data_IF_653720373746
#
_entry.id   IF_653720373746
#
_cell.length_a   1.000
_cell.length_b   1.000
_cell.length_c   1.000
_cell.angle_alpha   90.00
_cell.angle_beta   90.00
_cell.angle_gamma   90.00
#
_symmetry.space_group_name_H-M   'P 1'
#
loop_
_entity.id
_entity.type
_entity.pdbx_description
1 polymer ?
#
# COMPACT_ATOMS: atom_id res chain seq x y z
N UNK A 1 -37.49 31.38 46.67
CA UNK A 1 -37.13 30.43 45.16
C UNK A 1 -35.71 29.94 45.16
N UNK A 2 -35.51 28.82 45.72
CA UNK A 2 -34.69 27.60 45.16
C UNK A 2 -33.90 27.71 43.76
N UNK A 3 -32.70 27.33 44.53
CA UNK A 3 -31.80 25.91 44.92
C UNK A 3 -32.49 24.51 44.24
N UNK A 4 -31.92 24.18 43.45
CA UNK A 4 -31.99 22.81 42.75
C UNK A 4 -30.52 22.48 41.63
N UNK A 5 -29.61 22.35 41.83
CA UNK A 5 -29.24 20.78 42.91
C UNK A 5 -29.74 19.85 41.53
N UNK A 6 -29.26 18.74 40.90
CA UNK A 6 -28.09 18.13 41.06
C UNK A 6 -27.36 17.11 39.65
N UNK A 7 -26.48 17.18 39.53
CA UNK A 7 -25.56 15.94 39.77
C UNK A 7 -26.47 14.68 38.62
N UNK A 8 -25.71 14.21 38.15
CA UNK A 8 -25.57 12.68 37.98
C UNK A 8 -24.55 12.45 36.33
N UNK A 9 -23.25 12.53 37.13
CA UNK A 9 -21.68 11.38 36.42
C UNK A 9 -22.22 9.76 37.01
N UNK A 10 -21.97 9.44 35.82
CA UNK A 10 -21.77 7.74 36.03
C UNK A 10 -20.80 7.71 34.50
N UNK A 11 -19.67 7.37 35.11
CA UNK A 11 -19.04 6.42 35.83
C UNK A 11 -19.27 4.92 35.17
N UNK A 12 -18.19 4.62 34.33
CA UNK A 12 -17.60 3.21 34.22
C UNK A 12 -16.60 3.07 33.96
N UNK A 13 -15.68 3.30 35.63
CA UNK A 13 -14.25 2.93 35.38
C UNK A 13 -14.44 0.93 35.93
N UNK A 14 -13.92 0.60 35.41
CA UNK A 14 -13.60 -0.85 35.39
C UNK A 14 -12.51 -1.34 34.73
N UNK A 15 -11.49 -1.83 35.80
CA UNK A 15 -10.26 -3.29 35.45
C UNK A 15 -9.76 -3.18 34.14
N UNK A 16 -8.19 -2.86 34.67
CA UNK A 16 -6.94 -3.10 33.81
C UNK A 16 -7.06 -4.76 33.87
N UNK A 17 -6.59 -5.14 32.71
CA UNK A 17 -6.08 -6.51 32.09
C UNK A 17 -4.57 -6.16 31.39
N UNK A 18 -3.51 -6.04 31.74
CA UNK A 18 -2.59 -6.02 31.52
C UNK A 18 -2.51 -7.96 30.20
N UNK A 19 -2.43 -7.56 28.86
CA UNK A 19 -2.17 -8.28 27.53
C UNK A 19 -1.92 -7.42 26.64
N UNK A 20 -1.00 -7.51 26.05
CA UNK A 20 -0.97 -7.75 24.73
C UNK A 20 -1.26 -6.29 23.41
N UNK A 21 -0.18 -5.35 23.48
CA UNK A 21 -0.30 -4.47 22.48
C UNK A 21 -1.58 -4.24 21.39
N UNK A 22 -2.40 -3.22 21.66
CA UNK A 22 -2.80 -2.20 21.02
C UNK A 22 -2.63 -1.70 19.83
N UNK A 23 -3.02 -2.91 18.40
CA UNK A 23 -2.48 -2.55 16.96
C UNK A 23 -3.41 -0.97 16.99
N UNK A 24 -3.08 -0.27 16.28
CA UNK A 24 -3.33 1.39 16.37
C UNK A 24 -3.89 1.34 15.05
N UNK A 25 -5.07 0.18 14.61
CA UNK A 25 -5.66 0.85 13.79
C UNK A 25 -6.09 2.32 13.11
N UNK A 26 -5.03 2.82 12.82
CA UNK A 26 -5.03 4.15 12.14
C UNK A 26 -6.45 4.05 10.98
N UNK A 27 -7.53 4.40 11.38
CA UNK A 27 -9.13 4.51 10.27
C UNK A 27 -8.44 5.77 9.48
N UNK A 28 -7.42 5.92 8.69
CA UNK A 28 -7.16 6.40 7.74
C UNK A 28 -9.14 6.61 6.91
N UNK A 29 -9.13 8.10 7.40
CA UNK A 29 -10.57 8.44 6.19
C UNK A 29 -9.81 8.34 5.14
N UNK A 30 -10.27 7.54 4.16
CA UNK A 30 -10.36 7.44 2.99
C UNK A 30 -10.69 8.35 2.36
N UNK A 31 -9.86 9.80 2.16
CA UNK A 31 -10.13 10.36 1.68
C UNK A 31 -10.38 10.15 -0.56
N UNK A 32 -10.77 9.81 -1.07
CA UNK A 32 -10.78 9.95 -2.62
C UNK A 32 -11.80 8.86 -3.02
N UNK A 33 -11.96 8.89 -4.07
CA UNK A 33 -12.63 7.91 -5.13
C UNK A 33 -12.20 6.35 -4.38
N UNK A 34 -13.32 5.39 -4.61
CA UNK A 34 -12.57 4.01 -4.19
C UNK A 34 -12.47 3.28 -5.29
N UNK A 35 -11.50 2.68 -5.37
CA UNK A 35 -11.20 1.35 -6.60
C UNK A 35 -12.24 0.19 -6.60
N UNK A 36 -12.88 0.32 -7.74
CA UNK A 36 -13.75 -1.40 -7.92
C UNK A 36 -13.08 -1.94 -8.25
N UNK A 37 -11.62 -1.98 -8.53
CA UNK A 37 -11.04 -3.48 -8.91
C UNK A 37 -9.63 -2.85 -8.29
N UNK A 38 -8.90 -3.51 -7.80
CA UNK A 38 -7.64 -3.02 -6.73
C UNK A 38 -6.87 -4.50 -6.98
N UNK A 39 -5.72 -4.86 -6.98
CA UNK A 39 -4.99 -6.16 -7.34
C UNK A 39 -3.25 -5.06 -6.34
N UNK A 40 -2.84 -6.18 -5.25
CA UNK A 40 -2.29 -5.59 -4.17
C UNK A 40 -1.27 -6.83 -4.03
N UNK A 41 0.27 -6.53 -3.63
CA UNK A 41 1.14 -7.76 -2.99
C UNK A 41 1.28 -7.18 -1.74
N UNK A 42 0.72 -7.89 -0.90
CA UNK A 42 1.47 -8.29 0.51
C UNK A 42 2.67 -9.25 0.77
N UNK A 43 3.10 -8.52 2.24
CA UNK A 43 4.54 -9.68 2.88
C UNK A 43 5.40 -9.79 1.58
N UNK A 44 6.21 -10.97 1.72
CA UNK A 44 7.32 -11.91 1.58
C UNK A 44 8.49 -11.04 1.55
N UNK A 45 9.83 -11.63 1.81
CA UNK A 45 10.86 -10.94 2.09
C UNK A 45 11.25 -10.22 1.46
N UNK A 46 11.68 -8.80 1.68
CA UNK A 46 12.30 -7.22 1.39
C UNK A 46 12.88 -6.85 2.40
N UNK A 47 13.90 -5.89 1.95
CA UNK A 47 14.59 -5.25 2.91
C UNK A 47 13.73 -4.62 3.30
N UNK A 48 13.69 -3.93 4.58
CA UNK A 48 13.34 -2.83 5.21
C UNK A 48 12.48 -1.75 4.67
N UNK A 49 11.14 -1.18 5.04
CA UNK A 49 10.95 -0.47 4.20
C UNK A 49 10.16 0.00 2.80
N UNK A 50 10.97 -1.64 1.62
CA UNK A 50 10.37 -1.60 1.02
C UNK A 50 8.76 -2.05 0.57
N UNK A 51 8.28 -2.98 1.19
CA UNK A 51 7.35 -3.66 1.38
C UNK A 51 6.04 -2.13 1.56
N UNK A 52 6.65 -0.69 2.39
CA UNK A 52 5.97 -0.34 2.40
C UNK A 52 5.69 0.81 1.08
N UNK A 53 6.91 1.08 0.25
CA UNK A 53 6.64 1.74 -1.05
C UNK A 53 6.08 0.93 -2.37
N UNK A 54 5.80 -0.55 -1.94
CA UNK A 54 5.12 -1.06 -2.93
C UNK A 54 3.65 -0.34 -3.24
N UNK A 55 3.22 -0.18 -5.00
CA UNK A 55 2.33 0.50 -5.08
C UNK A 55 1.59 -0.96 -5.60
N UNK A 56 0.07 -0.71 -5.08
CA UNK A 56 -0.59 -1.36 -5.89
C UNK A 56 -0.26 -1.92 -7.82
N UNK A 57 -0.31 -2.48 -7.68
CA UNK A 57 -0.46 -3.63 -9.42
C UNK A 57 -1.07 -2.93 -10.34
N UNK A 58 -2.30 -2.67 -10.29
CA UNK A 58 -3.89 -2.48 -10.57
C UNK A 58 -4.52 -1.70 -9.75
N UNK A 59 -4.86 -0.44 -9.92
CA UNK A 59 -6.25 -0.09 -9.20
C UNK A 59 -7.63 0.42 -10.48
N UNK A 60 -8.78 0.53 -10.46
CA UNK A 60 -9.72 0.92 -11.41
C UNK A 60 -10.67 1.46 -10.33
N UNK A 61 -11.09 2.51 -11.33
CA UNK A 61 -12.03 2.91 -10.60
C UNK A 61 -13.17 3.93 -11.22
N UNK A 62 -14.40 3.96 -10.61
CA UNK A 62 -15.97 4.09 -11.25
C UNK A 62 -15.89 4.64 -12.66
N UNK A 63 -15.01 5.74 -12.52
CA UNK A 63 -14.92 6.59 -13.87
C UNK A 63 -14.27 6.55 -15.24
N UNK A 64 -13.73 4.83 -14.69
CA UNK A 64 -12.97 4.12 -16.28
C UNK A 64 -11.14 4.08 -15.94
N UNK A 65 -10.83 5.77 -15.09
CA UNK A 65 -9.47 5.26 -15.00
C UNK A 65 -8.84 4.03 -14.63
N UNK A 66 -8.18 3.57 -14.94
CA UNK A 66 -6.70 2.52 -14.49
C UNK A 66 -5.44 2.94 -14.01
N UNK A 67 -4.75 2.79 -13.00
CA UNK A 67 -3.45 3.35 -12.41
C UNK A 67 -2.95 1.92 -12.07
N UNK A 68 -1.71 2.15 -13.35
CA UNK A 68 -0.96 0.29 -12.93
C UNK A 68 0.30 0.90 -12.57
N UNK A 69 0.64 0.23 -11.21
CA UNK A 69 2.41 0.44 -10.56
C UNK A 69 2.26 1.50 -9.84
N UNK A 70 1.41 2.87 -9.42
CA UNK A 70 1.17 3.97 -9.29
C UNK A 70 1.94 4.74 -10.80
N UNK A 71 2.31 4.23 -11.60
CA UNK A 71 3.77 5.14 -12.57
C UNK A 71 2.49 5.54 -14.42
N UNK A 72 1.71 4.55 -14.62
CA UNK A 72 0.89 4.81 -15.32
C UNK A 72 -0.65 4.95 -15.41
N UNK A 73 -1.20 5.70 -15.91
CA UNK A 73 -2.74 5.87 -16.19
C UNK A 73 -3.50 5.57 -17.20
N UNK A 74 -4.16 4.98 -17.55
CA UNK A 74 -5.14 4.96 -18.80
C UNK A 74 -6.20 5.19 -18.55
N UNK A 75 -7.20 5.76 -19.46
CA UNK A 75 -8.89 5.60 -19.54
C UNK A 75 -9.21 4.77 -20.06
N UNK A 76 -9.82 3.64 -19.75
CA UNK A 76 -10.82 1.97 -20.18
C UNK A 76 -12.33 2.63 -20.32
N UNK A 77 -12.54 2.16 -21.57
CA UNK A 77 -14.27 2.06 -22.22
C UNK A 77 -15.23 0.90 -20.88
N UNK A 78 -16.41 2.12 -20.72
CA UNK A 78 -17.03 1.52 -19.68
C UNK A 78 -17.59 -0.04 -19.58
N UNK A 79 -17.73 -0.69 -20.92
CA UNK A 79 -17.75 -2.02 -21.45
C UNK A 79 -16.62 -2.95 -20.55
N UNK A 80 -15.28 -2.80 -20.88
CA UNK A 80 -13.91 -3.27 -20.18
C UNK A 80 -14.17 -2.77 -18.52
N UNK A 81 -14.74 -1.88 -18.39
CA UNK A 81 -14.34 -1.69 -16.62
C UNK A 81 -15.79 -2.80 -16.33
N UNK A 82 -16.88 -2.56 -17.23
CA UNK A 82 -17.79 -3.66 -16.41
C UNK A 82 -17.30 -5.28 -16.77
N UNK A 83 -16.71 -5.38 -17.70
CA UNK A 83 -16.42 -6.57 -17.96
C UNK A 83 -15.52 -7.11 -16.53
N UNK A 84 -14.43 -6.15 -16.36
CA UNK A 84 -13.14 -6.47 -15.17
C UNK A 84 -14.01 -6.48 -14.06
N UNK A 85 -14.80 -5.41 -13.50
CA UNK A 85 -15.71 -5.44 -12.18
C UNK A 85 -16.80 -6.84 -11.84
N UNK A 86 -16.93 -7.51 -12.83
CA UNK A 86 -18.14 -8.55 -13.28
C UNK A 86 -17.22 -10.02 -13.04
N UNK A 87 -15.83 -9.90 -13.70
CA UNK A 87 -15.21 -11.35 -13.48
C UNK A 87 -14.30 -10.94 -12.40
N UNK A 88 -14.01 -9.88 -11.71
CA UNK A 88 -13.70 -9.79 -10.43
C UNK A 88 -13.99 -10.55 -9.30
N UNK A 89 -15.87 -10.00 -9.09
CA UNK A 89 -16.68 -9.78 -8.76
C UNK A 89 -17.35 -11.30 -8.54
N UNK A 90 -17.42 -12.10 -9.43
CA UNK A 90 -17.68 -13.71 -9.84
C UNK A 90 -16.69 -14.27 -8.85
N UNK A 91 -15.43 -14.23 -9.20
CA UNK A 91 -14.14 -14.89 -8.56
C UNK A 91 -14.16 -15.22 -7.13
N UNK A 92 -14.14 -13.50 -6.82
CA UNK A 92 -14.01 -13.02 -5.27
C UNK A 92 -15.03 -13.15 -3.95
N UNK A 93 -16.18 -13.84 -4.98
CA UNK A 93 -17.59 -13.86 -4.03
C UNK A 93 -17.20 -15.81 -3.17
N UNK A 94 -16.97 -16.43 -4.50
CA UNK A 94 -16.48 -17.83 -3.99
C UNK A 94 -15.14 -17.62 -3.15
N UNK A 95 -15.31 -17.94 -1.93
CA UNK A 95 -14.04 -18.48 -0.98
C UNK A 95 -13.59 -19.29 -1.51
N UNK A 96 -14.02 -20.44 -1.77
CA UNK A 96 -13.35 -22.00 -2.48
C UNK A 96 -11.96 -21.45 -3.91
N UNK A 97 -12.38 -20.25 -4.22
CA UNK A 97 -11.18 -20.02 -5.09
C UNK A 97 -9.80 -19.31 -4.56
N UNK A 98 -9.80 -19.12 -3.14
CA UNK A 98 -8.39 -18.56 -2.43
C UNK A 98 -8.18 -20.17 -1.71
N UNK A 99 -8.73 -21.18 -1.88
CA UNK A 99 -8.62 -22.52 -1.02
C UNK A 99 -6.98 -23.10 -1.71
N UNK A 100 -6.13 -22.92 -1.63
CA UNK A 100 -5.16 -23.56 -2.23
C UNK A 100 -4.99 -25.22 -2.15
N UNK A 101 -4.85 -25.47 -2.98
CA UNK A 101 -4.83 -27.51 -3.74
C UNK A 101 -3.94 -28.36 -2.05
N UNK A 102 -4.38 -29.06 -1.75
CA UNK A 102 -3.63 -29.96 -1.07
C UNK A 102 -2.69 -30.35 -2.22
N UNK A 103 -0.96 -30.34 -0.86
CA UNK A 103 0.46 -31.12 -1.88
C UNK A 103 0.81 -29.90 -2.82
N UNK A 104 0.42 -28.45 -3.25
CA UNK A 104 1.24 -27.82 -3.97
C UNK A 104 2.21 -27.29 -2.69
N UNK A 105 3.42 -27.09 -3.55
CA UNK A 105 4.74 -26.42 -2.92
C UNK A 105 4.68 -25.62 -2.84
N UNK A 106 4.88 -25.14 -1.10
CA UNK A 106 4.63 -23.90 -0.15
C UNK A 106 6.49 -23.14 -0.59
N UNK A 107 5.74 -22.22 -0.58
CA UNK A 107 7.34 -21.03 -1.45
C UNK A 107 7.58 -20.28 0.32
N UNK A 108 8.77 -20.03 0.92
CA UNK A 108 9.08 -19.42 1.83
C UNK A 108 9.21 -17.99 1.60
N UNK A 109 8.06 -17.23 1.99
CA UNK A 109 8.87 -15.87 2.21
C UNK A 109 8.19 -15.13 0.86
N UNK A 110 7.27 -15.79 0.36
CA UNK A 110 6.58 -15.38 -1.09
C UNK A 110 5.46 -14.66 -0.84
N UNK A 111 5.79 -13.49 -1.90
CA UNK A 111 4.09 -12.27 -1.23
C UNK A 111 3.14 -12.92 -1.31
N UNK A 112 1.84 -12.50 -0.87
CA UNK A 112 0.31 -12.96 -1.39
C UNK A 112 0.02 -11.97 -2.05
N UNK A 113 -0.83 -12.03 -3.01
CA UNK A 113 -1.62 -11.67 -4.19
C UNK A 113 -2.88 -10.91 -3.33
N UNK A 114 -3.03 -9.65 -2.98
CA UNK A 114 -4.41 -9.70 -2.94
C UNK A 114 -5.71 -8.69 -3.76
N UNK A 115 -6.52 -9.53 -4.24
CA UNK A 115 -7.63 -8.98 -4.95
C UNK A 115 -9.08 -8.30 -4.36
N UNK A 116 -9.00 -7.24 -4.99
CA UNK A 116 -10.38 -6.53 -4.15
C UNK A 116 -11.34 -6.25 -5.03
N UNK A 117 -12.74 -5.90 -4.99
CA UNK A 117 -13.82 -5.76 -5.92
C UNK A 117 -14.68 -5.30 -4.72
N UNK A 118 -15.35 -4.07 -5.84
CA UNK A 118 -16.38 -3.53 -5.53
C UNK A 118 -17.88 -3.64 -6.24
N UNK A 119 -18.86 -4.52 -5.90
CA UNK A 119 -19.91 -4.50 -6.43
C UNK A 119 -21.50 -4.35 -5.29
N UNK A 120 -22.42 -3.23 -5.90
CA UNK A 120 -23.23 -2.80 -5.42
C UNK A 120 -23.45 -2.71 -3.70
N UNK A 121 -22.18 -1.69 -3.27
CA UNK A 121 -22.10 -1.19 -1.90
C UNK A 121 -21.07 -2.14 -1.19
N UNK A 122 -20.97 -3.71 -1.84
CA UNK A 122 -20.57 -4.61 -1.15
C UNK A 122 -18.84 -4.42 -1.35
N UNK A 123 -17.76 -5.17 -0.48
CA UNK A 123 -16.34 -5.18 -0.77
C UNK A 123 -16.74 -6.71 -0.88
N UNK A 124 -15.68 -7.77 -2.13
CA UNK A 124 -15.34 -8.47 -1.89
C UNK A 124 -13.82 -8.77 -1.55
N UNK A 125 -12.45 -9.66 -1.12
CA UNK A 125 -11.92 -9.61 -1.05
C UNK A 125 -11.18 -11.02 -1.01
N UNK A 126 -10.25 -11.28 -1.76
CA UNK A 126 -9.49 -12.59 -1.25
C UNK A 126 -8.27 -12.74 -1.42
N UNK A 127 -7.30 -13.36 -0.69
CA UNK A 127 -5.28 -13.28 -0.37
C UNK A 127 -5.32 -14.89 -0.93
N UNK A 128 -4.52 -15.06 -1.57
CA UNK A 128 -3.52 -15.66 -2.67
C UNK A 128 -2.11 -16.01 -2.28
N UNK A 129 -1.38 -16.79 -1.37
CA UNK A 129 0.23 -16.88 -1.06
C UNK A 129 0.60 -17.16 -2.48
N UNK A 130 1.50 -16.55 -3.13
CA UNK A 130 2.25 -17.20 -4.06
C UNK A 130 1.76 -17.59 -5.06
N UNK A 131 0.71 -16.41 -5.40
CA UNK A 131 -0.31 -17.04 -7.01
C UNK A 131 0.43 -17.28 -7.85
N UNK A 132 1.50 -16.14 -8.89
CA UNK A 132 2.37 -15.90 -9.45
C UNK A 132 3.14 -17.18 -9.42
N UNK A 133 3.93 -17.22 -8.37
CA UNK A 133 4.96 -18.50 -8.27
C UNK A 133 4.66 -20.22 -8.53
N UNK A 134 3.16 -20.06 -7.76
CA UNK A 134 3.19 -21.07 -7.40
C UNK A 134 2.07 -21.58 -9.08
N UNK A 135 2.03 -21.20 -9.85
CA UNK A 135 0.85 -21.08 -11.12
C UNK A 135 1.29 -22.13 -12.27
N UNK A 136 2.69 -22.58 -12.22
CA UNK A 136 3.17 -23.78 -13.11
C UNK A 136 2.82 -25.23 -12.31
N UNK A 137 2.71 -24.93 -10.82
CA UNK A 137 1.98 -26.14 -9.91
C UNK A 137 0.62 -26.08 -9.87
N UNK A 138 -0.51 -25.23 -10.07
CA UNK A 138 -1.38 -24.86 -10.33
C UNK A 138 -2.44 -25.25 -9.22
N UNK A 139 -1.72 -24.33 -7.85
CA UNK A 139 -1.94 -24.23 -6.85
C UNK A 139 -3.12 -23.98 -6.15
N UNK A 140 -3.82 -23.27 -7.26
CA UNK A 140 -5.04 -22.69 -7.04
C UNK A 140 -5.89 -23.01 -7.97
N UNK A 141 -7.19 -22.57 -7.55
CA UNK A 141 -8.51 -22.87 -8.93
C UNK A 141 -8.02 -22.25 -9.83
N UNK A 142 -8.45 -22.73 -11.15
CA UNK A 142 -8.77 -21.85 -12.57
C UNK A 142 -8.93 -20.68 -12.70
N UNK A 143 -10.64 -20.37 -11.78
CA UNK A 143 -11.07 -18.66 -11.46
C UNK A 143 -10.11 -17.70 -11.42
N UNK A 144 -9.05 -18.25 -10.12
CA UNK A 144 -8.44 -17.44 -9.70
C UNK A 144 -7.34 -16.90 -10.68
N UNK A 145 -6.34 -17.82 -11.89
CA UNK A 145 -5.88 -17.23 -12.48
C UNK A 145 -5.77 -16.64 -13.84
N UNK A 146 -7.52 -17.16 -13.84
CA UNK A 146 -8.11 -16.11 -14.77
C UNK A 146 -8.39 -14.96 -14.51
N UNK A 147 -8.62 -14.22 -13.41
CA UNK A 147 -8.83 -13.20 -12.63
C UNK A 147 -7.37 -12.63 -12.80
N UNK A 148 -6.07 -13.16 -12.08
CA UNK A 148 -5.01 -12.73 -12.83
C UNK A 148 -4.49 -12.24 -14.13
N UNK A 149 -5.18 -12.99 -15.08
CA UNK A 149 -4.67 -12.82 -16.33
C UNK A 149 -5.96 -11.40 -16.70
N UNK A 150 -6.73 -11.44 -17.04
CA UNK A 150 -7.66 -10.52 -16.97
C UNK A 150 -6.92 -8.66 -16.22
N UNK A 151 -6.34 -9.53 -15.18
CA UNK A 151 -6.04 -8.06 -14.23
C UNK A 151 -4.65 -7.37 -15.25
N UNK A 152 -4.07 -8.55 -15.09
CA UNK A 152 -2.24 -8.80 -15.92
C UNK A 152 -2.46 -7.78 -17.35
N UNK A 153 -3.18 -8.61 -18.29
CA UNK A 153 -3.92 -7.67 -19.69
C UNK A 153 -4.18 -6.19 -19.59
N UNK A 154 -5.30 -6.06 -18.23
CA UNK A 154 -5.44 -4.64 -18.32
C UNK A 154 -4.09 -3.37 -17.65
N UNK A 155 -3.05 -4.00 -16.73
CA UNK A 155 -2.15 -3.55 -16.21
C UNK A 155 -1.08 -3.33 -17.71
N UNK A 156 -0.93 -4.49 -18.42
CA UNK A 156 0.38 -4.35 -19.06
C UNK A 156 -0.52 -3.42 -20.39
N UNK A 157 -1.15 -3.27 -20.88
CA UNK A 157 -2.33 -2.61 -21.87
C UNK A 157 -1.65 -0.89 -20.87
N UNK A 158 -2.18 -1.01 -19.96
CA UNK A 158 -1.61 0.74 -18.86
C UNK A 158 -0.30 0.73 -18.74
N UNK A 159 0.83 0.20 -18.22
CA UNK A 159 1.73 0.27 -18.78
C UNK A 159 2.65 0.29 -20.01
N UNK A 160 2.18 -0.03 -21.73
CA UNK A 160 2.46 0.11 -22.75
C UNK A 160 1.51 1.10 -23.55
N UNK A 161 0.55 1.70 -23.20
CA UNK A 161 0.05 2.77 -23.75
C UNK A 161 -0.71 4.17 -22.66
N UNK A 162 -0.70 3.67 -21.85
CA UNK A 162 -1.17 4.99 -20.45
C UNK A 162 -0.09 6.10 -20.72
N UNK A 163 -0.78 6.94 -20.05
CA UNK A 163 0.04 8.33 -19.97
C UNK A 163 0.67 8.06 -18.63
N UNK A 164 1.72 9.01 -18.46
CA UNK A 164 2.31 8.98 -16.95
C UNK A 164 1.27 9.33 -15.89
N UNK A 165 1.43 8.77 -14.69
CA UNK A 165 0.51 9.35 -13.25
C UNK A 165 1.45 10.03 -12.68
N UNK A 166 1.16 11.21 -12.15
CA UNK A 166 1.79 12.25 -11.84
C UNK A 166 1.05 13.12 -11.23
N UNK A 167 0.40 12.62 -9.73
CA UNK A 167 -0.02 13.07 -8.79
C UNK A 167 1.05 14.25 -8.02
N UNK A 168 0.51 15.46 -7.36
CA UNK A 168 0.66 16.18 -6.25
C UNK A 168 0.99 15.17 -4.84
N UNK A 169 1.15 14.04 -4.82
CA UNK A 169 0.78 13.28 -3.79
C UNK A 169 1.53 12.02 -3.88
N UNK A 170 2.74 12.19 -2.87
CA UNK A 170 3.40 10.67 -2.65
C UNK A 170 3.71 10.27 -1.23
N UNK A 171 3.72 8.86 -1.24
CA UNK A 171 4.19 8.42 0.01
C UNK A 171 5.80 8.07 0.49
N UNK A 172 5.91 8.83 0.97
CA UNK A 172 7.39 9.31 1.52
C UNK A 172 7.88 7.55 2.52
N UNK A 173 8.72 7.17 2.68
CA UNK A 173 9.43 5.96 3.61
C UNK A 173 10.88 6.45 3.65
N UNK A 174 11.45 6.04 4.82
CA UNK A 174 12.34 6.52 5.43
C UNK A 174 12.81 5.28 6.61
N UNK A 175 13.89 4.92 5.89
CA UNK A 175 14.62 4.40 7.35
C UNK A 175 15.54 4.74 7.94
N UNK A 176 15.39 4.23 9.21
CA UNK A 176 16.63 4.64 10.33
C UNK A 176 17.70 3.83 10.12
N UNK A 177 19.51 4.60 10.02
CA UNK A 177 20.23 3.94 9.76
C UNK A 177 20.91 3.46 11.29
N UNK A 178 21.48 2.44 11.63
CA UNK A 178 22.72 2.09 12.55
C UNK A 178 23.67 2.59 12.85
N UNK A 179 24.33 3.81 13.66
CA UNK A 179 25.83 4.22 13.68
C UNK A 179 26.65 3.16 13.43
N UNK A 180 26.41 1.71 13.66
CA UNK A 180 27.23 0.78 13.86
C UNK A 180 27.35 0.16 11.97
N UNK A 181 26.66 0.77 11.51
CA UNK A 181 26.82 0.22 9.60
C UNK A 181 27.37 1.47 9.29
N UNK A 182 28.23 1.33 8.79
CA UNK A 182 29.23 1.97 7.89
C UNK A 182 28.29 1.86 6.43
N UNK A 183 27.93 3.13 6.15
CA UNK A 183 27.48 3.48 4.88
C UNK A 183 28.72 4.11 4.43
N UNK A 184 29.34 3.03 3.66
CA UNK A 184 30.81 3.25 3.46
C UNK A 184 30.89 4.00 1.76
N UNK A 185 29.55 4.34 1.30
CA UNK A 185 29.81 5.10 -0.09
C UNK A 185 28.44 5.84 0.19
N UNK A 186 28.16 6.35 0.79
CA UNK A 186 26.83 7.02 0.75
C UNK A 186 27.21 8.59 0.83
N UNK A 187 27.12 9.18 0.36
CA UNK A 187 26.94 10.79 0.49
C UNK A 187 25.82 10.93 1.21
N UNK A 188 26.29 11.61 2.55
CA UNK A 188 25.30 12.14 3.74
C UNK A 188 24.84 13.53 3.03
N UNK A 189 23.41 13.89 2.65
CA UNK A 189 22.86 15.26 2.32
C UNK A 189 22.27 15.59 3.50
N UNK A 190 22.24 16.83 3.98
CA UNK A 190 20.83 17.42 4.65
C UNK A 190 19.54 17.00 4.52
N UNK A 191 19.08 17.24 5.27
CA UNK A 191 17.21 17.06 5.44
C UNK A 191 17.27 18.05 4.60
N UNK A 192 16.00 17.64 3.68
CA UNK A 192 15.36 18.12 2.31
C UNK A 192 15.12 19.58 2.84
N UNK A 193 14.75 20.51 2.83
CA UNK A 193 14.14 22.10 3.28
C UNK A 193 12.71 21.84 2.76
N UNK A 194 11.81 22.05 3.81
CA UNK A 194 10.15 21.78 3.52
C UNK A 194 9.74 20.47 3.45
N UNK A 195 10.76 19.37 3.91
CA UNK A 195 9.66 17.79 4.12
C UNK A 195 10.00 17.68 5.44
N UNK A 196 9.00 17.28 6.17
CA UNK A 196 9.10 17.10 7.56
C UNK A 196 9.40 15.66 8.17
N UNK A 197 10.73 15.63 9.20
CA UNK A 197 10.88 15.04 9.31
C UNK A 197 10.22 14.06 10.32
N UNK A 198 10.13 12.27 9.73
CA UNK A 198 8.70 11.25 10.23
C UNK A 198 9.57 11.46 11.90
N UNK A 199 7.89 10.78 12.81
CA UNK A 199 8.48 10.41 14.07
C UNK A 199 8.63 9.30 14.62
N UNK A 200 9.13 8.89 14.74
CA UNK A 200 9.34 7.22 15.20
C UNK A 200 9.60 7.03 16.50
N UNK A 201 8.74 5.66 16.96
CA UNK A 201 8.72 5.46 18.36
C UNK A 201 10.16 4.73 18.47
N UNK A 202 10.58 4.35 19.73
CA UNK A 202 11.49 3.84 20.52
C UNK A 202 12.07 3.02 19.30
N UNK A 203 11.11 1.88 19.36
CA UNK A 203 11.45 0.81 18.64
C UNK A 203 11.67 0.73 17.13
N UNK A 204 11.32 1.53 16.54
CA UNK A 204 10.51 1.67 15.07
C UNK A 204 12.09 2.46 14.15
N UNK A 205 12.39 1.68 13.16
CA UNK A 205 13.17 2.02 12.15
C UNK A 205 12.64 2.43 10.92
N UNK A 206 11.82 2.04 10.99
CA UNK A 206 10.65 2.69 9.58
C UNK A 206 9.91 3.30 9.79
N UNK A 207 9.99 4.44 8.84
CA UNK A 207 8.72 5.33 8.70
C UNK A 207 8.04 5.81 7.55
N UNK A 208 6.93 5.91 7.68
CA UNK A 208 6.06 6.42 6.58
C UNK A 208 4.98 7.63 6.65
N UNK A 209 5.03 8.29 5.48
CA UNK A 209 4.66 9.52 5.88
C UNK A 209 3.79 9.60 4.45
N UNK A 210 2.63 10.07 4.47
CA UNK A 210 1.80 10.71 3.17
C UNK A 210 2.38 12.07 3.38
N UNK A 211 2.81 12.70 1.83
CA UNK A 211 3.07 13.96 2.00
C UNK A 211 2.28 14.41 0.52
N UNK A 212 2.03 15.92 0.59
CA UNK A 212 1.31 16.74 -0.65
C UNK A 212 1.55 18.23 -0.62
N UNK A 213 1.79 18.52 -2.02
CA UNK A 213 1.95 20.00 -2.51
C UNK A 213 3.09 19.92 -2.63
N UNK A 214 3.28 21.23 -1.50
CA UNK A 214 4.90 21.68 -1.46
C UNK A 214 5.99 20.68 -1.26
N UNK A 215 5.10 19.77 -0.23
CA UNK A 215 5.91 18.89 0.85
C UNK A 215 6.39 17.73 -0.29
N UNK A 216 5.74 17.19 -0.83
CA UNK A 216 6.08 15.83 -2.14
C UNK A 216 6.90 16.56 -3.17
N UNK A 217 6.51 17.77 -3.65
CA UNK A 217 7.32 18.29 -4.65
C UNK A 217 9.25 18.55 -4.21
N UNK A 218 8.84 18.97 -2.87
CA UNK A 218 10.26 19.23 -1.69
C UNK A 218 10.91 17.92 -1.61
N UNK A 219 10.54 17.15 -1.57
CA UNK A 219 10.78 15.30 -1.58
C UNK A 219 11.41 14.89 -2.85
N UNK A 220 10.00 14.87 -3.57
CA UNK A 220 10.49 14.63 -5.48
C UNK A 220 11.61 15.87 -6.17
N UNK A 221 11.95 17.07 -5.30
CA UNK A 221 13.46 17.59 -6.18
C UNK A 221 14.35 16.88 -5.21
N UNK A 222 14.69 16.69 -3.94
CA UNK A 222 15.42 15.82 -2.95
C UNK A 222 16.03 14.50 -3.92
N UNK A 223 14.80 13.84 -4.23
CA UNK A 223 14.90 12.05 -4.72
C UNK A 223 14.21 12.42 -6.13
N UNK A 224 14.82 12.59 -6.59
CA UNK A 224 13.79 12.98 -8.43
C UNK A 224 14.10 11.53 -9.11
N UNK A 225 14.55 10.65 -8.52
CA UNK A 225 14.66 8.78 -9.24
C UNK A 225 14.72 8.38 -8.25
N UNK A 226 13.36 7.63 -7.70
CA UNK A 226 13.05 6.75 -6.35
C UNK A 226 13.39 5.66 -7.06
N UNK A 227 14.45 4.73 -6.76
CA UNK A 227 15.26 3.59 -7.26
C UNK A 227 15.31 2.91 -6.06
N UNK A 228 14.39 1.67 -5.47
CA UNK A 228 14.45 0.79 -5.10
C UNK A 228 16.01 0.39 -4.59
N UNK A 229 16.84 0.03 -5.29
CA UNK A 229 18.00 -0.58 -5.06
C UNK A 229 19.23 0.86 -4.27
N UNK A 230 19.06 1.64 -4.30
CA UNK A 230 19.34 2.66 -4.15
C UNK A 230 18.69 4.27 -3.27
N UNK A 231 18.77 3.85 -2.31
CA UNK A 231 18.22 5.06 -0.91
C UNK A 231 18.77 6.65 -1.10
N UNK A 232 19.11 7.21 -1.65
CA UNK A 232 19.60 8.37 -1.02
C UNK A 232 19.66 8.60 0.66
N UNK A 233 20.34 8.84 1.43
CA UNK A 233 21.19 8.94 2.79
C UNK A 233 21.06 10.66 3.27
N UNK A 234 19.69 11.03 3.73
CA UNK A 234 19.77 12.42 4.78
C UNK A 234 19.88 12.22 6.33
N UNK A 235 20.57 13.25 6.35
CA UNK A 235 21.12 13.92 8.08
C UNK A 235 19.72 14.48 8.67
N UNK A 236 18.87 14.38 9.48
CA UNK A 236 18.30 15.02 10.19
C UNK A 236 18.57 15.89 10.82
N UNK A 237 18.04 17.09 11.51
CA UNK A 237 18.62 18.06 12.35
C UNK A 237 18.88 17.43 13.79
N UNK A 238 18.27 16.35 14.25
CA UNK A 238 18.88 16.37 14.99
C UNK A 238 19.71 14.89 15.19
N UNK A 239 20.15 14.97 13.52
CA UNK A 239 21.58 14.14 13.31
C UNK A 239 21.78 12.55 13.17
N UNK A 240 20.50 12.11 13.09
CA UNK A 240 19.68 11.21 12.34
C UNK A 240 20.24 11.38 11.37
N UNK A 241 21.08 9.95 10.65
CA UNK A 241 20.67 9.05 9.33
C UNK A 241 19.79 8.30 8.83
N UNK A 242 18.90 9.25 7.74
CA UNK A 242 17.66 8.15 7.20
C UNK A 242 18.03 7.71 5.56
N UNK A 243 17.94 6.73 5.20
CA UNK A 243 17.75 6.34 3.33
C UNK A 243 16.10 6.37 3.32
N UNK A 244 16.28 7.25 2.18
CA UNK A 244 14.94 7.76 2.29
C UNK A 244 14.60 7.59 0.58
N UNK A 245 12.98 7.22 0.44
CA UNK A 245 12.82 6.76 -0.81
C UNK A 245 11.38 7.52 -0.66
N UNK A 246 10.47 7.43 -2.27
CA UNK A 246 8.87 7.38 -2.03
C UNK A 246 8.52 6.89 -3.39
N UNK A 247 6.83 6.76 -3.54
CA UNK A 247 6.27 6.27 -4.81
C UNK A 247 5.26 7.30 -4.78
N UNK A 248 4.83 7.73 -6.31
CA UNK A 248 3.60 7.84 -6.04
C UNK A 248 1.91 7.60 -5.01
N UNK A 249 1.48 8.30 -4.89
CA UNK A 249 0.14 8.10 -4.17
C UNK A 249 -1.16 7.85 -4.83
N UNK A 250 -2.26 6.42 -4.76
CA UNK A 250 -3.19 6.50 -5.76
C UNK A 250 -4.46 7.04 -5.23
N UNK A 251 -5.59 7.89 -5.94
CA UNK A 251 -6.60 8.83 -5.48
C UNK A 251 -7.04 8.05 -4.04
N UNK A 252 -7.04 7.08 -3.70
CA UNK A 252 -7.74 6.59 -2.49
C UNK A 252 -6.20 6.60 -1.37
N UNK A 253 -5.36 6.80 -1.54
CA UNK A 253 -4.52 6.56 -0.41
C UNK A 253 -4.47 7.76 0.22
#
# INVERSE_FOLDING_TARGET
MDRRSLLVAAGAVGITAAVGGTAVASATLERGPRPLVLWELTGGFVPAGWSMLRAPRLAAYEDGVVIADATRRLRIGGGALRSLRNHATTVLRDRSNARRRPGAPVIADVPSTVFTARAASRKFSLQFEGLEETRTDKAYPAPAYALLDHLSLVRDRALAVGSPWRPSAVRMVAVVLSPAEPTAAAVVEPWPAGVPVPRLGKDEFVARLDLHDRQAQALMRAVPRPDQSRWPVFRTPAGVSMQVNWRYLLPHE
#
